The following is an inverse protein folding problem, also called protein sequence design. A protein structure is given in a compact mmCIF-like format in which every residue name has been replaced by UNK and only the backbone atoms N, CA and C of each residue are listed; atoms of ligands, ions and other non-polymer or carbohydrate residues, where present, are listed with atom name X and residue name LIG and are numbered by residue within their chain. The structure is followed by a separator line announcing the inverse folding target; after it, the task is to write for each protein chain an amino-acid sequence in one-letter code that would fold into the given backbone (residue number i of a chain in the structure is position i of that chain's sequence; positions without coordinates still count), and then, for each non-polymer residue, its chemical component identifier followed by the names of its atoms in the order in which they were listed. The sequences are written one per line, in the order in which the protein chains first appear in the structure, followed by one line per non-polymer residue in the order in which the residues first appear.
data_IF_109737066729
#
_entry.id   IF_109737066729
#
_cell.length_a   1.000
_cell.length_b   1.000
_cell.length_c   1.000
_cell.angle_alpha   90.00
_cell.angle_beta   90.00
_cell.angle_gamma   90.00
#
_symmetry.space_group_name_H-M   'P 1'
#
loop_
_entity.id
_entity.type
_entity.pdbx_description
1 polymer ?
#
# COMPACT_ATOMS: atom_id res chain seq x y z
N UNK A 1 40.28 37.77 74.83
CA UNK A 1 40.75 36.45 74.10
C UNK A 1 39.98 35.57 73.80
N UNK A 2 39.97 35.20 72.78
CA UNK A 2 39.97 34.67 71.67
C UNK A 2 39.43 33.79 71.19
N UNK A 3 39.02 33.48 70.10
CA UNK A 3 38.52 32.74 69.61
C UNK A 3 37.81 32.35 68.85
N UNK A 4 37.50 31.77 68.42
CA UNK A 4 37.48 31.72 67.15
C UNK A 4 37.11 30.65 66.62
N UNK A 5 36.07 30.57 66.01
CA UNK A 5 35.80 29.94 65.15
C UNK A 5 35.66 29.25 63.87
N UNK A 6 35.60 29.20 63.56
CA UNK A 6 35.96 28.58 62.40
C UNK A 6 34.80 27.72 61.62
N UNK A 7 34.40 27.59 61.19
CA UNK A 7 33.60 27.37 60.29
C UNK A 7 33.57 27.22 58.95
N UNK A 8 33.63 25.73 58.88
CA UNK A 8 33.55 25.38 57.63
C UNK A 8 32.35 25.13 57.11
N UNK A 9 32.42 25.24 56.65
CA UNK A 9 31.41 24.25 56.01
C UNK A 9 31.87 23.56 54.42
N UNK A 10 31.03 23.43 54.35
CA UNK A 10 31.20 22.50 53.34
C UNK A 10 30.58 22.50 52.29
N UNK A 11 30.39 22.59 51.62
CA UNK A 11 29.82 22.28 51.14
C UNK A 11 29.94 21.16 50.19
N UNK A 12 28.93 20.84 49.54
CA UNK A 12 29.16 20.33 48.80
C UNK A 12 28.68 19.66 48.08
N UNK A 13 28.05 19.34 46.92
CA UNK A 13 28.11 18.65 46.70
C UNK A 13 27.36 18.79 45.19
N UNK A 14 27.21 18.18 44.68
CA UNK A 14 27.46 18.03 43.65
C UNK A 14 26.55 17.21 43.23
N UNK A 15 25.73 17.19 42.48
CA UNK A 15 25.81 16.11 41.90
C UNK A 15 25.73 15.99 40.88
N UNK A 16 25.76 15.43 40.08
CA UNK A 16 25.95 15.39 38.90
C UNK A 16 24.86 14.82 38.27
N UNK A 17 24.00 14.92 37.97
CA UNK A 17 23.28 14.47 37.34
C UNK A 17 23.52 13.92 35.80
N UNK A 18 24.02 13.21 35.88
CA UNK A 18 24.32 12.32 34.38
C UNK A 18 22.93 12.03 33.85
N UNK A 19 21.94 12.85 32.82
CA UNK A 19 21.35 12.39 32.17
C UNK A 19 21.83 11.49 31.39
N UNK A 20 21.24 10.32 31.66
CA UNK A 20 21.68 9.27 30.53
C UNK A 20 21.19 10.03 29.21
N UNK A 21 22.28 10.07 28.38
CA UNK A 21 21.87 10.09 27.40
C UNK A 21 21.16 8.85 26.69
N UNK A 22 19.89 8.68 26.24
CA UNK A 22 19.38 7.63 25.49
C UNK A 22 19.65 7.43 24.39
N UNK A 23 20.98 7.14 23.67
CA UNK A 23 21.05 7.43 22.23
C UNK A 23 19.69 6.35 21.93
N UNK A 24 18.71 6.82 21.36
CA UNK A 24 17.80 6.19 20.97
C UNK A 24 18.07 5.56 19.71
N UNK A 25 19.13 4.42 19.51
CA UNK A 25 19.15 3.88 19.10
C UNK A 25 18.18 3.19 17.80
N UNK A 26 17.61 3.80 16.98
CA UNK A 26 16.45 3.53 16.14
C UNK A 26 16.78 1.59 15.68
N UNK A 27 15.91 1.12 15.71
CA UNK A 27 16.15 -0.08 15.68
C UNK A 27 16.31 -0.29 13.61
N UNK A 28 17.84 -0.75 13.62
CA UNK A 28 17.87 -0.98 12.03
C UNK A 28 16.99 -1.73 11.08
N UNK A 29 15.98 -2.35 11.58
CA UNK A 29 15.39 -3.45 10.40
C UNK A 29 13.98 -3.13 11.00
N UNK A 30 12.88 -2.47 10.00
CA UNK A 30 11.48 -2.18 10.28
C UNK A 30 11.24 -3.46 9.55
N UNK A 31 11.90 -4.51 8.94
CA UNK A 31 11.29 -5.49 8.33
C UNK A 31 10.63 -6.37 8.90
N UNK A 32 10.87 -6.77 9.95
CA UNK A 32 10.59 -7.91 10.80
C UNK A 32 9.81 -7.53 12.13
N UNK A 33 8.91 -6.30 11.95
CA UNK A 33 7.79 -6.13 13.15
C UNK A 33 6.54 -5.82 12.21
N UNK A 34 6.01 -7.14 12.06
CA UNK A 34 4.57 -7.18 11.85
C UNK A 34 3.27 -6.27 12.36
N UNK A 35 3.74 -5.57 13.65
CA UNK A 35 3.30 -4.44 14.56
C UNK A 35 3.35 -2.96 14.06
N UNK A 36 4.35 -2.58 12.87
CA UNK A 36 4.66 -1.71 12.44
C UNK A 36 4.30 -1.24 10.88
N UNK A 37 3.90 -2.52 10.49
CA UNK A 37 3.33 -2.18 8.88
C UNK A 37 1.71 -1.70 9.07
N UNK A 38 1.60 -0.42 8.27
CA UNK A 38 0.21 0.32 8.28
C UNK A 38 -0.76 -0.42 7.36
N UNK A 39 -1.58 -1.03 7.73
CA UNK A 39 -2.72 -1.24 7.09
C UNK A 39 -2.51 -0.21 5.62
N UNK A 40 -2.68 -0.84 4.49
CA UNK A 40 -3.20 0.05 3.00
C UNK A 40 -4.85 -0.49 2.71
N UNK A 41 -5.52 0.30 2.29
CA UNK A 41 -6.42 -0.04 1.07
C UNK A 41 -5.52 0.43 -0.33
N UNK A 42 -6.28 -0.96 -0.64
CA UNK A 42 -5.14 -1.19 -2.23
C UNK A 42 -6.88 -1.05 -3.07
N UNK A 43 -6.82 -0.14 -4.45
CA UNK A 43 -8.00 -0.72 -5.59
C UNK A 43 -7.42 -1.65 -6.56
N UNK A 44 -7.90 -2.62 -6.66
CA UNK A 44 -7.64 -3.44 -8.08
C UNK A 44 -9.02 -3.19 -9.10
N UNK A 45 -8.42 -2.97 -10.03
CA UNK A 45 -9.25 -2.94 -11.68
C UNK A 45 -9.40 -3.94 -12.54
N UNK A 46 -8.07 -4.75 -12.72
CA UNK A 46 -7.83 -5.95 -13.39
C UNK A 46 -7.82 -6.93 -13.10
N UNK A 47 -6.53 -8.31 -13.13
CA UNK A 47 -7.15 -9.36 -12.39
C UNK A 47 -7.12 -9.94 -11.17
N UNK A 48 -6.41 -8.98 -10.32
CA UNK A 48 -6.17 -8.88 -8.95
C UNK A 48 -7.75 -8.56 -8.39
N UNK A 49 -8.17 -7.96 -9.44
CA UNK A 49 -10.05 -8.02 -8.59
C UNK A 49 -10.86 -9.28 -8.55
N UNK A 50 -10.10 -9.88 -9.01
CA UNK A 50 -10.66 -11.25 -8.79
C UNK A 50 -10.30 -12.14 -7.34
N UNK A 51 -11.10 -12.70 -6.34
CA UNK A 51 -10.69 -12.62 -5.69
C UNK A 51 -10.06 -14.11 -5.32
N UNK A 52 -10.23 -15.45 -6.44
CA UNK A 52 -9.61 -16.45 -6.70
C UNK A 52 -7.52 -16.36 -6.99
N UNK A 53 -7.46 -14.92 -8.00
CA UNK A 53 -6.12 -14.59 -8.48
C UNK A 53 -5.20 -13.78 -6.66
N UNK A 54 -6.23 -13.06 -6.59
CA UNK A 54 -5.77 -12.11 -5.50
C UNK A 54 -5.05 -13.20 -4.05
N UNK A 55 -6.36 -14.40 -3.82
CA UNK A 55 -5.39 -15.54 -2.95
C UNK A 55 -4.40 -15.96 -3.53
N UNK A 56 -3.75 -16.36 -4.54
CA UNK A 56 -2.89 -16.93 -5.13
C UNK A 56 -1.51 -15.89 -4.95
N UNK A 57 -1.68 -14.72 -5.65
CA UNK A 57 -0.24 -13.85 -5.53
C UNK A 57 -0.36 -13.67 -3.97
N UNK A 58 -1.14 -13.54 -2.90
CA UNK A 58 -0.97 -13.51 -1.95
C UNK A 58 -0.96 -14.28 -0.77
N UNK A 59 -1.14 -15.64 -1.46
CA UNK A 59 -0.60 -16.46 -0.79
C UNK A 59 -1.92 -17.00 0.22
N UNK A 60 -2.88 -16.66 0.28
CA UNK A 60 -4.60 -16.41 1.56
C UNK A 60 -4.30 -17.66 1.56
N UNK A 61 -4.65 -18.40 2.98
CA UNK A 61 -5.46 -19.44 2.94
C UNK A 61 -7.28 -19.66 3.15
N UNK A 62 -8.02 -18.37 2.93
CA UNK A 62 -9.05 -17.87 2.47
C UNK A 62 -9.27 -17.49 1.71
N UNK A 63 -10.63 -17.24 0.90
CA UNK A 63 -11.00 -16.19 -0.34
C UNK A 63 -10.98 -14.96 0.60
N UNK A 64 -10.39 -13.86 -0.45
CA UNK A 64 -10.54 -12.54 0.36
C UNK A 64 -11.78 -11.83 0.33
N UNK A 65 -12.70 -10.60 0.95
CA UNK A 65 -13.72 -10.01 1.02
C UNK A 65 -13.11 -9.11 0.41
N UNK A 66 -13.65 -9.19 -1.08
CA UNK A 66 -13.32 -7.44 -1.75
C UNK A 66 -14.72 -6.68 -1.53
N UNK A 67 -14.28 -5.64 -1.14
CA UNK A 67 -15.88 -4.42 -1.27
C UNK A 67 -15.35 -3.82 -2.48
N UNK A 68 -16.58 -3.58 -3.37
CA UNK A 68 -16.69 -3.47 -4.68
C UNK A 68 -16.78 -1.89 -4.17
N UNK A 69 -15.71 -0.93 -5.09
CA UNK A 69 -15.28 0.48 -5.16
C UNK A 69 -14.80 1.10 -6.21
N UNK A 70 -14.59 2.43 -6.13
CA UNK A 70 -14.38 3.14 -7.79
C UNK A 70 -13.64 4.26 -7.32
N UNK A 71 -12.68 4.53 -8.28
CA UNK A 71 -11.59 5.99 -8.17
C UNK A 71 -12.12 6.95 -9.61
N UNK A 72 -11.60 7.98 -9.49
CA UNK A 72 -12.16 8.88 -10.08
C UNK A 72 -10.16 9.32 -10.92
N UNK A 73 -10.65 10.23 -11.79
CA UNK A 73 -8.89 10.87 -12.20
C UNK A 73 -8.49 10.31 -12.88
N UNK A 74 -8.72 9.34 -13.16
CA UNK A 74 -7.87 8.08 -14.47
C UNK A 74 -8.90 7.61 -15.81
N UNK A 75 -7.91 7.20 -16.67
CA UNK A 75 -8.13 6.30 -17.80
C UNK A 75 -7.65 5.09 -17.67
N UNK A 76 -8.61 4.51 -18.78
CA UNK A 76 -8.13 3.16 -19.02
C UNK A 76 -8.23 2.81 -20.13
N UNK A 77 -6.76 2.30 -20.88
CA UNK A 77 -6.08 1.35 -21.94
C UNK A 77 -6.05 0.28 -21.56
N UNK A 78 -5.58 -0.39 -22.38
CA UNK A 78 -4.83 -1.84 -22.53
C UNK A 78 -3.51 -2.03 -23.27
N UNK A 79 -2.88 -2.77 -22.52
CA UNK A 79 -1.47 -3.09 -23.09
C UNK A 79 -1.77 -4.98 -23.37
N UNK A 80 -1.97 -5.08 -24.43
CA UNK A 80 -2.37 -6.26 -24.86
C UNK A 80 -3.98 -6.19 -24.87
N UNK A 81 -4.26 -7.75 -23.66
CA UNK A 81 -5.90 -7.85 -22.88
C UNK A 81 -5.64 -7.41 -21.48
N UNK A 82 -4.70 -6.75 -21.05
CA UNK A 82 -4.73 -6.09 -19.93
C UNK A 82 -4.70 -5.00 -19.64
N UNK A 83 -5.80 -4.43 -18.39
CA UNK A 83 -6.24 -2.86 -18.57
C UNK A 83 -4.66 -1.92 -17.89
N UNK A 84 -4.45 -0.83 -18.09
CA UNK A 84 -3.43 0.11 -17.49
C UNK A 84 -4.23 1.44 -17.48
N UNK A 85 -4.08 1.90 -16.13
CA UNK A 85 -4.71 3.39 -15.75
C UNK A 85 -3.44 3.87 -15.90
N UNK A 86 -4.04 5.53 -16.61
CA UNK A 86 -2.95 6.75 -17.17
C UNK A 86 -3.77 7.95 -16.20
N UNK A 87 -2.79 8.56 -15.91
CA UNK A 87 -3.59 9.95 -15.09
C UNK A 87 -4.62 10.61 -16.31
N UNK A 88 -5.18 11.41 -15.77
CA UNK A 88 -5.76 12.70 -16.54
C UNK A 88 -7.16 12.36 -17.18
N UNK A 89 -8.20 11.93 -16.61
CA UNK A 89 -9.25 11.89 -17.03
C UNK A 89 -10.38 11.88 -15.81
N UNK A 90 -11.06 13.41 -15.54
CA UNK A 90 -11.80 12.71 -14.32
C UNK A 90 -13.25 12.72 -14.26
N UNK A 91 -13.78 12.39 -15.59
CA UNK A 91 -14.63 12.33 -15.67
C UNK A 91 -15.30 11.04 -15.89
N UNK A 92 -14.27 9.99 -15.76
CA UNK A 92 -14.50 8.59 -15.82
C UNK A 92 -14.03 7.93 -14.52
N UNK A 93 -15.40 7.30 -13.88
CA UNK A 93 -15.04 6.21 -12.88
C UNK A 93 -14.73 5.22 -12.83
N UNK A 94 -13.13 4.49 -12.51
CA UNK A 94 -12.89 3.28 -12.87
C UNK A 94 -13.52 2.43 -11.80
N UNK A 95 -14.33 1.62 -12.01
CA UNK A 95 -15.09 0.41 -11.25
C UNK A 95 -13.72 -0.70 -10.82
N UNK A 96 -13.96 -1.07 -9.21
CA UNK A 96 -12.87 -2.15 -9.13
C UNK A 96 -13.14 -2.59 -7.81
N UNK A 97 -12.26 -3.09 -6.68
CA UNK A 97 -12.84 -3.33 -5.66
C UNK A 97 -11.38 -2.85 -5.04
N UNK A 98 -11.57 -3.19 -3.60
CA UNK A 98 -10.66 -2.19 -2.42
C UNK A 98 -10.91 -3.79 -1.92
N UNK A 99 -9.06 -3.82 -1.65
CA UNK A 99 -8.90 -4.58 -0.02
C UNK A 99 -7.72 -4.16 0.37
N UNK A 100 -7.61 -4.66 1.92
CA UNK A 100 -7.16 -4.03 2.88
C UNK A 100 -5.73 -4.98 3.49
N UNK A 101 -4.94 -4.66 2.70
CA UNK A 101 -3.22 -5.56 2.40
C UNK A 101 -2.86 -5.12 4.26
N UNK A 102 -1.67 -6.39 4.71
CA UNK A 102 -1.76 -6.21 6.23
C UNK A 102 -0.41 -6.07 6.51
N UNK A 103 0.34 -6.31 5.67
CA UNK A 103 1.83 -6.63 5.91
C UNK A 103 2.39 -6.36 4.63
N UNK A 104 3.53 -6.58 5.10
CA UNK A 104 4.69 -5.85 3.72
C UNK A 104 5.08 -6.80 2.94
N UNK A 105 4.97 -7.92 3.23
CA UNK A 105 5.30 -9.16 2.26
C UNK A 105 4.28 -9.40 1.69
N UNK A 106 2.86 -8.65 1.64
CA UNK A 106 1.95 -8.59 0.87
C UNK A 106 1.66 -7.70 -0.27
N UNK A 107 2.10 -6.76 0.12
CA UNK A 107 2.59 -5.55 -0.91
C UNK A 107 4.08 -5.96 -2.07
N UNK A 108 4.40 -6.55 -1.05
CA UNK A 108 5.91 -6.63 -2.04
C UNK A 108 5.28 -8.16 -3.16
N UNK A 109 4.46 -8.98 -2.47
CA UNK A 109 4.04 -9.83 -3.86
C UNK A 109 2.83 -9.59 -4.76
N UNK A 110 2.65 -8.30 -4.45
CA UNK A 110 1.78 -7.29 -5.26
C UNK A 110 2.55 -6.40 -6.47
N UNK A 111 3.89 -5.92 -5.56
CA UNK A 111 4.68 -5.16 -6.68
C UNK A 111 5.66 -6.56 -7.35
N UNK A 112 6.00 -7.40 -7.07
CA UNK A 112 6.21 -8.30 -8.03
C UNK A 112 5.22 -9.49 -9.17
N UNK A 113 4.15 -9.48 -8.80
CA UNK A 113 3.00 -9.77 -10.11
C UNK A 113 3.23 -8.66 -10.76
N UNK A 114 2.63 -7.43 -10.13
CA UNK A 114 2.42 -6.06 -11.45
C UNK A 114 3.51 -5.87 -12.08
N UNK A 115 4.74 -5.90 -11.69
CA UNK A 115 6.42 -6.21 -12.01
C UNK A 115 6.50 -4.73 -12.59
N UNK A 116 7.60 -4.31 -13.33
CA UNK A 116 8.20 -2.96 -13.89
C UNK A 116 7.14 -2.03 -14.35
N UNK A 117 6.15 -2.61 -15.30
CA UNK A 117 5.07 -2.09 -16.28
C UNK A 117 4.36 -1.50 -15.46
N UNK A 118 4.20 -1.16 -14.26
CA UNK A 118 3.06 -0.82 -13.01
C UNK A 118 3.85 -0.44 -12.04
N UNK A 119 3.37 1.00 -11.20
CA UNK A 119 3.70 1.55 -10.05
C UNK A 119 2.79 1.86 -9.94
N UNK A 120 3.54 1.91 -8.03
CA UNK A 120 2.09 1.94 -7.20
C UNK A 120 1.69 3.96 -7.02
N UNK A 121 0.85 3.97 -6.87
CA UNK A 121 0.10 5.65 -6.84
C UNK A 121 -0.82 5.55 -5.71
N UNK A 122 -0.71 6.74 -5.12
CA UNK A 122 -1.93 6.94 -4.11
C UNK A 122 -3.15 7.62 -5.13
N UNK A 123 -4.41 7.30 -3.90
CA UNK A 123 -5.62 7.29 -4.94
C UNK A 123 -6.74 7.50 -3.67
N UNK A 124 -7.86 7.91 -4.22
CA UNK A 124 -9.06 8.05 -3.18
C UNK A 124 -9.59 7.29 -3.81
N UNK A 125 -9.99 6.34 -2.63
CA UNK A 125 -11.28 4.90 -3.39
C UNK A 125 -12.12 5.38 -2.31
N UNK A 126 -13.74 5.25 -3.68
CA UNK A 126 -14.65 5.76 -2.77
C UNK A 126 -15.73 4.29 -2.60
N UNK A 127 -16.35 4.13 -2.19
CA UNK A 127 -17.29 2.96 -1.50
C UNK A 127 -18.64 3.26 -2.29
N UNK A 128 -19.49 2.38 -2.15
CA UNK A 128 -20.97 2.20 -2.60
C UNK A 128 -22.08 3.34 -1.62
N UNK A 129 -21.54 3.25 -0.59
CA UNK A 129 -22.31 4.05 0.76
C UNK A 129 -21.84 5.52 0.62
N UNK A 130 -20.81 5.99 -0.40
CA UNK A 130 -20.29 7.32 -0.23
C UNK A 130 -19.30 7.56 0.51
N UNK A 131 -18.60 6.95 1.04
CA UNK A 131 -17.39 6.57 1.75
C UNK A 131 -16.38 6.46 1.06
N UNK A 132 -14.72 7.69 1.45
CA UNK A 132 -13.88 7.54 0.74
C UNK A 132 -13.28 7.41 1.30
N UNK A 133 -11.72 6.77 1.46
CA UNK A 133 -10.46 6.47 2.10
C UNK A 133 -9.32 6.24 0.80
N UNK A 134 -8.06 7.27 2.04
CA UNK A 134 -6.75 7.01 0.77
C UNK A 134 -6.68 5.43 0.66
N UNK A 135 -5.81 5.38 -0.77
CA UNK A 135 -5.24 4.48 -0.98
C UNK A 135 -4.37 4.51 -1.63
N UNK A 136 -4.43 3.14 -1.96
CA UNK A 136 -2.92 2.68 -3.48
C UNK A 136 -3.81 1.51 -4.48
N UNK A 137 -3.10 2.50 -6.08
CA UNK A 137 -3.65 1.61 -7.22
C UNK A 137 -2.44 1.37 -7.87
N UNK A 138 -2.29 0.34 -9.10
CA UNK A 138 -1.14 0.46 -9.90
C UNK A 138 -2.09 1.23 -10.82
N UNK A 139 -0.39 1.92 -11.61
CA UNK A 139 -0.90 2.37 -12.89
C UNK A 139 0.29 2.31 -13.93
N UNK A 140 0.25 2.74 -15.31
CA UNK A 140 1.11 2.36 -16.08
C UNK A 140 2.53 3.22 -16.20
N UNK A 141 3.71 2.54 -15.71
CA UNK A 141 4.79 3.61 -15.35
C UNK A 141 5.95 2.76 -16.92
N UNK A 142 5.28 2.22 -18.43
CA UNK A 142 5.99 2.01 -18.96
C UNK A 142 5.75 3.34 -20.12
N UNK A 143 5.95 3.15 -21.68
CA UNK A 143 5.72 4.16 -22.57
C UNK A 143 4.28 4.10 -23.09
N UNK A 144 3.66 4.80 -23.45
CA UNK A 144 1.79 4.97 -23.24
C UNK A 144 1.59 4.36 -24.42
N UNK A 145 2.78 4.50 -25.45
CA UNK A 145 2.74 4.33 -27.11
C UNK A 145 2.23 2.61 -26.99
N UNK A 146 2.92 2.13 -25.94
CA UNK A 146 2.35 0.56 -25.85
C UNK A 146 1.29 0.24 -25.97
N UNK A 147 0.23 1.23 -25.61
CA UNK A 147 -1.11 0.97 -24.59
C UNK A 147 -2.33 1.41 -25.68
N UNK A 148 -3.20 0.75 -26.14
CA UNK A 148 -4.22 0.83 -27.59
C UNK A 148 -5.84 1.28 -26.29
N UNK A 149 -6.41 2.29 -27.38
CA UNK A 149 -7.96 2.12 -26.55
C UNK A 149 -8.62 1.40 -26.50
N UNK A 150 -9.17 1.06 -25.27
CA UNK A 150 -10.21 -0.28 -25.27
C UNK A 150 -10.50 0.16 -23.74
N UNK A 151 -11.21 -1.34 -23.41
CA UNK A 151 -12.24 -1.27 -22.00
C UNK A 151 -11.94 -2.43 -21.74
N UNK A 152 -11.39 -2.83 -20.56
CA UNK A 152 -11.28 -3.80 -19.23
C UNK A 152 -12.66 -4.61 -18.70
N UNK A 153 -13.45 -6.06 -18.87
CA UNK A 153 -14.29 -6.02 -18.17
C UNK A 153 -13.59 -7.95 -17.65
N UNK A 154 -13.82 -7.80 -16.19
CA UNK A 154 -12.98 -9.06 -15.57
C UNK A 154 -13.86 -10.09 -16.15
N UNK A 155 -15.07 -10.18 -15.90
CA UNK A 155 -16.06 -11.11 -15.86
C UNK A 155 -15.99 -11.77 -17.52
N UNK A 156 -15.74 -10.88 -18.21
CA UNK A 156 -15.80 -11.30 -19.96
C UNK A 156 -14.11 -12.00 -20.25
N UNK A 157 -13.19 -11.11 -19.85
CA UNK A 157 -11.88 -11.79 -19.34
C UNK A 157 -12.10 -13.44 -18.83
N UNK A 158 -12.49 -13.24 -17.83
CA UNK A 158 -12.61 -15.07 -17.15
C UNK A 158 -13.55 -15.59 -17.92
N UNK A 159 -14.66 -15.68 -19.02
CA UNK A 159 -15.28 -16.39 -19.62
C UNK A 159 -14.46 -16.74 -20.90
N UNK A 160 -13.61 -16.06 -21.37
CA UNK A 160 -12.68 -16.39 -22.50
C UNK A 160 -11.56 -17.20 -22.13
N UNK A 161 -10.65 -16.88 -20.66
CA UNK A 161 -10.17 -18.00 -20.32
C UNK A 161 -10.54 -19.07 -19.95
N UNK A 162 -11.86 -19.60 -19.59
CA UNK A 162 -12.08 -21.03 -19.60
C UNK A 162 -12.87 -21.74 -20.90
N UNK A 163 -12.74 -20.77 -21.90
CA UNK A 163 -12.77 -21.28 -23.32
C UNK A 163 -11.75 -22.17 -23.91
N UNK A 164 -10.70 -21.15 -23.64
CA UNK A 164 -9.53 -21.50 -24.14
C UNK A 164 -8.86 -23.02 -23.14
N UNK A 165 -9.23 -22.86 -21.98
CA UNK A 165 -8.88 -24.38 -21.22
C UNK A 165 -9.57 -25.74 -21.31
N UNK A 166 -10.89 -25.31 -21.97
CA UNK A 166 -11.44 -26.78 -22.36
C UNK A 166 -11.38 -26.84 -23.92
N UNK A 167 -10.81 -26.48 -24.30
CA UNK A 167 -10.09 -26.74 -25.93
C UNK A 167 -8.92 -27.80 -25.96
#
# INVERSE_FOLDING_TARGET
MASLATSRQTSSLPQTSTTPTTTEKEPADTHDRPDLFWTRCFFFYGMLSDPTTLAEVLRLHDRPALRPAMIMEHGMKLWGEYPALLDGHPEMPIHGVAYEIRSQTEEDRLVEYETDMYRKKGCLIEFKDGSKVPGVTFVWNADPGLLRDGGFDLKDWLLEQRDIEEL
#
